data_IF_782206519840
#
_entry.id   IF_782206519840
#
_cell.length_a   1.000
_cell.length_b   1.000
_cell.length_c   1.000
_cell.angle_alpha   90.00
_cell.angle_beta   90.00
_cell.angle_gamma   90.00
#
_symmetry.space_group_name_H-M   'P 1'
#
loop_
_entity.id
_entity.type
_entity.pdbx_description
1 polymer ?
#
# COMPACT_ATOMS: atom_id res chain seq x y z
N UNK A 1 -5.15 -0.53 12.49
CA UNK A 1 -5.80 -0.46 10.59
C UNK A 1 -4.60 -0.64 9.88
N UNK A 2 -5.60 -1.89 8.85
CA UNK A 2 -4.55 -1.54 7.55
C UNK A 2 -4.93 -1.15 6.62
N UNK A 3 -4.08 -0.85 5.67
CA UNK A 3 -4.00 0.07 4.79
C UNK A 3 -5.53 0.33 3.88
N UNK A 4 -6.03 -0.74 3.39
CA UNK A 4 -7.07 -0.79 2.71
C UNK A 4 -7.93 -0.65 3.72
N UNK A 5 -8.58 -0.37 4.95
CA UNK A 5 -9.50 -0.36 5.45
C UNK A 5 -9.46 1.92 5.71
N UNK A 6 -8.13 2.02 5.84
CA UNK A 6 -7.84 3.69 5.99
C UNK A 6 -7.75 4.31 4.78
N UNK A 7 -7.21 3.49 4.15
CA UNK A 7 -7.45 4.59 2.14
C UNK A 7 -9.20 3.92 1.59
N UNK A 8 -9.68 3.24 2.02
CA UNK A 8 -10.97 2.16 1.45
C UNK A 8 -10.02 1.98 0.09
N UNK A 9 -9.68 0.47 -0.45
CA UNK A 9 -8.54 0.63 -1.04
C UNK A 9 -9.54 -0.20 -2.11
N UNK A 10 -10.06 -1.39 -1.73
CA UNK A 10 -11.17 -1.99 -2.62
C UNK A 10 -10.45 -3.24 -3.35
N UNK A 11 -9.19 -3.59 -2.64
CA UNK A 11 -8.08 -4.78 -3.60
C UNK A 11 -7.97 -5.75 -1.95
N UNK A 12 -8.74 -5.58 -1.12
CA UNK A 12 -9.14 -6.60 0.07
C UNK A 12 -9.77 -8.10 -1.17
N UNK A 13 -9.75 -9.06 -0.26
CA UNK A 13 -10.43 -10.44 -0.94
C UNK A 13 -11.70 -10.41 -1.08
N UNK A 14 -12.66 -9.78 -1.98
CA UNK A 14 -13.82 -9.61 -2.54
C UNK A 14 -14.09 -8.37 -2.98
N UNK A 15 -13.12 -7.12 -2.66
CA UNK A 15 -13.33 -5.59 -3.07
C UNK A 15 -13.65 -5.45 -4.22
N UNK A 16 -14.24 -4.71 -4.07
CA UNK A 16 -14.52 -3.93 -5.73
C UNK A 16 -14.09 -3.67 -6.65
N UNK A 17 -12.64 -3.49 -6.92
CA UNK A 17 -11.95 -3.33 -7.74
C UNK A 17 -10.78 -4.73 -7.95
N UNK A 18 -11.04 -5.51 -7.13
CA UNK A 18 -10.23 -6.91 -7.24
C UNK A 18 -10.48 -7.68 -8.78
N UNK A 19 -11.63 -7.56 -9.57
CA UNK A 19 -11.42 -7.95 -11.13
C UNK A 19 -10.61 -7.53 -12.27
N UNK A 20 -10.28 -6.42 -11.73
CA UNK A 20 -9.58 -5.11 -12.56
C UNK A 20 -8.03 -5.24 -12.11
N UNK A 21 -7.66 -5.11 -10.92
CA UNK A 21 -6.27 -4.90 -10.77
C UNK A 21 -6.13 -6.06 -9.63
N UNK A 22 -6.69 -7.16 -9.35
CA UNK A 22 -6.51 -8.11 -8.88
C UNK A 22 -6.29 -7.58 -7.12
N UNK A 23 -6.36 -9.12 -6.35
CA UNK A 23 -6.03 -8.80 -4.97
C UNK A 23 -4.97 -8.66 -4.38
N UNK A 24 -4.77 -7.33 -3.42
CA UNK A 24 -3.56 -6.38 -3.12
C UNK A 24 -2.29 -7.79 -2.57
N UNK A 25 -1.07 -7.49 -2.76
CA UNK A 25 -0.69 -8.66 -2.27
C UNK A 25 -0.13 -8.32 -0.81
N UNK A 26 0.22 -7.56 -0.09
CA UNK A 26 -0.62 -6.72 1.48
C UNK A 26 -1.94 -7.36 2.12
N UNK A 27 -2.33 -7.66 1.37
CA UNK A 27 -3.74 -8.71 1.92
C UNK A 27 -3.23 -9.83 2.17
N UNK A 28 -3.75 -11.03 3.35
CA UNK A 28 -4.62 -10.18 4.80
C UNK A 28 -3.38 -9.55 5.91
N UNK A 29 -2.10 -9.80 5.45
CA UNK A 29 -0.97 -9.62 6.64
C UNK A 29 0.00 -8.39 6.83
N UNK A 30 -0.19 -8.14 5.48
CA UNK A 30 0.75 -7.27 5.31
C UNK A 30 0.64 -5.77 5.19
N UNK A 31 -0.69 -5.29 5.83
CA UNK A 31 -1.77 -4.33 5.66
C UNK A 31 -0.83 -3.04 6.66
N UNK A 32 -0.26 -3.37 7.84
CA UNK A 32 0.21 -2.00 8.56
C UNK A 32 1.21 -1.78 8.28
N UNK A 33 2.07 -2.70 7.17
CA UNK A 33 3.51 -2.52 6.37
C UNK A 33 3.60 -2.23 4.82
N UNK A 34 2.51 -2.41 4.59
CA UNK A 34 2.02 -2.38 2.87
C UNK A 34 3.30 -1.66 1.69
N UNK A 35 3.89 -1.04 2.75
CA UNK A 35 4.92 -0.02 1.91
C UNK A 35 6.72 -1.50 1.67
N UNK A 36 6.41 -2.02 2.61
CA UNK A 36 7.34 -3.13 2.60
C UNK A 36 7.15 -4.34 1.93
N UNK A 37 5.91 -4.52 1.69
CA UNK A 37 5.30 -5.57 0.90
C UNK A 37 5.65 -5.47 -0.67
N UNK A 38 6.69 -6.45 -1.41
CA UNK A 38 6.58 -6.44 -2.80
C UNK A 38 5.38 -6.36 -3.08
N UNK A 39 5.15 -5.71 -4.79
CA UNK A 39 3.96 -5.47 -5.61
C UNK A 39 2.78 -5.00 -5.26
N UNK A 40 2.96 -4.29 -3.97
CA UNK A 40 2.24 -3.35 -3.82
C UNK A 40 1.69 -2.33 -4.68
N UNK A 41 0.93 -1.66 -4.98
CA UNK A 41 0.63 -0.56 -6.06
C UNK A 41 -0.60 0.28 -5.56
N UNK A 42 0.13 1.09 -5.25
CA UNK A 42 -1.61 1.84 -4.17
C UNK A 42 -1.91 3.01 -5.16
N UNK A 43 -1.49 3.10 -6.66
CA UNK A 43 -2.21 3.90 -7.75
C UNK A 43 -2.17 2.74 -9.18
N UNK A 44 -2.54 3.54 -10.09
CA UNK A 44 -3.36 2.99 -11.44
C UNK A 44 -2.19 2.89 -12.56
N UNK A 45 -0.86 3.44 -11.93
CA UNK A 45 0.49 2.93 -12.98
C UNK A 45 1.22 2.30 -12.40
N UNK A 46 1.88 1.62 -13.29
CA UNK A 46 2.60 0.11 -12.91
C UNK A 46 3.96 0.99 -13.54
N UNK A 47 4.80 1.70 -13.37
CA UNK A 47 6.04 1.98 -13.56
C UNK A 47 7.07 1.63 -12.68
N UNK A 48 7.68 0.75 -12.68
CA UNK A 48 8.96 0.10 -11.76
C UNK A 48 9.53 0.27 -10.24
N UNK A 49 9.90 -0.96 -9.76
CA UNK A 49 10.37 -1.06 -8.57
C UNK A 49 10.66 0.39 -7.62
N UNK A 50 11.25 0.87 -8.38
CA UNK A 50 12.37 2.44 -7.95
C UNK A 50 11.47 3.40 -7.18
N UNK A 51 9.94 3.91 -8.32
CA UNK A 51 8.82 4.77 -7.60
C UNK A 51 7.83 4.76 -6.69
N UNK A 52 8.14 3.17 -6.59
CA UNK A 52 7.26 2.86 -4.98
C UNK A 52 7.54 3.51 -4.15
N UNK A 53 8.92 3.98 -3.52
CA UNK A 53 9.40 5.05 -2.23
C UNK A 53 8.81 6.08 -2.53
N UNK A 54 8.83 7.10 -3.52
CA UNK A 54 8.11 8.17 -3.85
C UNK A 54 6.82 8.49 -3.78
N UNK A 55 6.05 7.03 -3.80
CA UNK A 55 4.57 7.33 -3.69
C UNK A 55 3.96 7.11 -2.24
N UNK A 56 4.88 6.31 -1.78
CA UNK A 56 4.65 5.98 -0.17
C UNK A 56 4.94 7.21 0.34
N UNK A 57 5.67 7.77 0.21
CA UNK A 57 5.75 9.61 0.63
C UNK A 57 4.81 9.97 0.55
N UNK A 58 3.93 9.98 -0.72
CA UNK A 58 2.62 10.70 -0.36
C UNK A 58 1.64 9.93 -0.18
N UNK A 59 1.06 8.54 0.42
CA UNK A 59 0.30 8.29 0.82
C UNK A 59 -0.17 8.30 2.32
N UNK A 60 -1.14 8.88 2.45
CA UNK A 60 -1.75 9.04 3.69
C UNK A 60 -2.13 7.79 4.85
N UNK A 61 -2.21 6.76 4.31
CA UNK A 61 -1.63 5.73 5.41
C UNK A 61 -0.17 5.63 5.72
N UNK A 62 0.62 5.83 4.92
CA UNK A 62 2.12 5.56 5.31
C UNK A 62 2.40 6.64 6.22
N UNK A 63 1.87 7.82 6.07
CA UNK A 63 2.61 8.89 6.82
C UNK A 63 1.16 9.13 8.76
N UNK A 64 0.54 8.18 8.58
CA UNK A 64 -0.30 7.95 9.56
C UNK A 64 0.10 7.44 10.80
N UNK A 65 -0.28 7.22 11.66
CA UNK A 65 0.30 6.56 13.05
C UNK A 65 -0.37 4.90 13.17
N UNK A 66 -1.48 4.94 12.07
CA UNK A 66 -1.45 3.24 11.91
C UNK A 66 0.15 2.54 11.12
N UNK A 67 0.55 3.32 10.06
CA UNK A 67 1.83 2.48 9.88
C UNK A 67 2.48 2.25 10.88
N UNK A 68 2.98 0.91 10.24
CA UNK A 68 3.43 0.29 11.62
C UNK A 68 5.54 -0.08 11.56
N UNK A 69 5.81 0.37 9.97
CA UNK A 69 6.85 0.10 9.17
C UNK A 69 7.76 1.24 9.55
N UNK A 70 9.19 0.68 8.94
CA UNK A 70 10.61 1.51 9.55
C UNK A 70 10.05 2.74 8.41
N UNK A 71 10.40 4.24 8.74
CA UNK A 71 9.76 4.74 8.16
C UNK A 71 11.41 5.86 7.70
N UNK A 72 12.31 5.66 8.73
CA UNK A 72 13.89 5.58 8.60
C UNK A 72 14.57 5.98 7.24
N UNK A 73 14.61 5.32 5.96
CA UNK A 73 14.88 5.31 4.73
C UNK A 73 14.05 6.43 4.03
N UNK A 74 12.84 6.63 4.17
CA UNK A 74 11.87 6.88 3.27
C UNK A 74 11.64 8.54 3.49
N UNK A 75 12.20 9.09 4.56
CA UNK A 75 11.55 10.32 4.59
C UNK A 75 12.99 11.33 5.02
N UNK A 76 14.12 10.97 4.80
CA UNK A 76 15.34 12.28 4.37
C UNK A 76 15.32 12.54 2.97
#
# INVERSE_FOLDING_TARGET
MNCWEFIKCGREEGGNIVNEFGVCPAYPNGGTKCAEVAGTLCQEKVEGAFTKIKDCRKCLFFKSEYYGGSRGAIIK
#
